data_IF_567562960535
#
_entry.id   IF_567562960535
#
_cell.length_a   1.000
_cell.length_b   1.000
_cell.length_c   1.000
_cell.angle_alpha   90.00
_cell.angle_beta   90.00
_cell.angle_gamma   90.00
#
_symmetry.space_group_name_H-M   'P 1'
#
loop_
_entity.id
_entity.type
_entity.pdbx_description
1 polymer ?
#
# COMPACT_ATOMS: atom_id res chain seq x y z
N UNK A 1 15.96 -18.51 -6.04
CA UNK A 1 16.34 -17.30 -4.20
C UNK A 1 15.88 -16.21 -4.50
N UNK A 2 15.29 -15.73 -3.60
CA UNK A 2 15.99 -14.30 -2.96
C UNK A 2 17.45 -13.86 -3.27
N UNK A 3 17.98 -14.46 -2.45
CA UNK A 3 19.64 -14.97 -2.67
C UNK A 3 20.34 -14.55 -3.55
N UNK A 4 19.55 -14.97 -4.87
CA UNK A 4 20.35 -15.07 -6.25
C UNK A 4 19.91 -13.88 -6.74
N UNK A 5 18.63 -13.21 -6.34
CA UNK A 5 18.40 -12.20 -7.35
C UNK A 5 18.91 -10.89 -6.31
N UNK A 6 19.38 -11.26 -5.21
CA UNK A 6 19.96 -9.84 -4.07
C UNK A 6 21.37 -9.51 -5.06
N UNK A 7 22.34 -10.78 -5.08
CA UNK A 7 23.82 -10.88 -5.63
C UNK A 7 23.83 -10.73 -7.13
N UNK A 8 22.96 -11.25 -7.77
CA UNK A 8 22.51 -10.50 -9.54
C UNK A 8 22.90 -8.92 -9.48
N UNK A 9 21.76 -8.58 -8.53
CA UNK A 9 21.54 -6.61 -8.60
C UNK A 9 22.82 -6.11 -7.96
N UNK A 10 23.14 -6.80 -6.95
CA UNK A 10 24.69 -6.00 -6.41
C UNK A 10 25.91 -6.09 -7.38
N UNK A 11 26.10 -7.03 -8.13
CA UNK A 11 26.96 -7.66 -9.10
C UNK A 11 27.00 -6.63 -10.20
N UNK A 12 25.60 -6.66 -10.70
CA UNK A 12 25.64 -6.04 -11.76
C UNK A 12 25.46 -4.13 -11.93
N UNK A 13 24.81 -3.52 -10.84
CA UNK A 13 24.21 -2.66 -10.60
C UNK A 13 24.91 -1.38 -9.02
N UNK A 14 25.66 -2.64 -8.25
CA UNK A 14 26.25 -1.92 -7.03
C UNK A 14 25.40 -2.28 -5.99
N UNK A 15 25.42 -1.61 -4.85
CA UNK A 15 24.77 -1.69 -3.44
C UNK A 15 23.45 -0.97 -3.70
N UNK A 16 23.95 0.55 -4.59
CA UNK A 16 23.07 1.43 -4.94
C UNK A 16 21.69 1.03 -5.86
N UNK A 17 21.84 -0.45 -6.08
CA UNK A 17 20.97 -0.79 -7.42
C UNK A 17 19.92 -1.53 -6.29
N UNK A 18 19.75 -1.78 -5.50
CA UNK A 18 18.98 -2.40 -4.61
C UNK A 18 17.73 -1.11 -4.05
N UNK A 19 17.99 0.55 -3.83
CA UNK A 19 17.78 1.25 -3.69
C UNK A 19 16.97 1.90 -5.02
N UNK A 20 16.85 0.73 -5.98
CA UNK A 20 16.31 1.34 -7.00
C UNK A 20 14.57 2.04 -7.05
N UNK A 21 13.83 2.94 -7.29
CA UNK A 21 12.67 3.18 -7.33
C UNK A 21 11.95 3.83 -6.00
N UNK A 22 13.88 3.69 -4.65
CA UNK A 22 13.09 4.08 -3.59
C UNK A 22 12.65 5.94 -3.89
N UNK A 23 13.29 6.83 -4.67
CA UNK A 23 12.71 8.02 -4.72
C UNK A 23 11.39 8.38 -5.13
N UNK A 24 10.53 7.20 -5.70
CA UNK A 24 9.76 7.46 -5.60
C UNK A 24 8.65 6.98 -4.59
N UNK A 25 8.99 5.94 -3.57
CA UNK A 25 8.17 5.77 -2.67
C UNK A 25 8.26 6.93 -2.02
N UNK A 26 9.49 7.76 -1.86
CA UNK A 26 9.66 8.35 -0.75
C UNK A 26 8.46 10.17 -0.96
N UNK A 27 8.48 10.24 -2.36
CA UNK A 27 7.87 11.39 -2.93
C UNK A 27 6.48 11.37 -2.70
N UNK A 28 5.54 10.22 -2.93
CA UNK A 28 4.55 9.94 -2.64
C UNK A 28 3.99 9.16 -1.30
N UNK A 29 5.22 9.11 -0.09
CA UNK A 29 5.20 8.93 1.20
C UNK A 29 3.86 9.54 1.73
N UNK A 30 4.68 11.42 1.57
CA UNK A 30 3.45 12.18 2.40
C UNK A 30 2.05 12.19 1.68
N UNK A 31 2.12 12.76 0.17
CA UNK A 31 0.88 13.26 0.00
C UNK A 31 -0.34 11.66 0.08
N UNK A 32 0.44 10.33 -0.18
CA UNK A 32 -0.38 8.83 0.42
C UNK A 32 -1.11 9.38 1.60
N UNK A 33 -0.04 9.65 2.86
CA UNK A 33 -0.45 10.01 4.13
C UNK A 33 -1.72 10.71 4.10
N UNK A 34 -1.53 11.53 3.54
CA UNK A 34 -2.69 13.45 3.96
C UNK A 34 -3.73 12.73 3.15
N UNK A 35 -3.97 12.41 2.16
CA UNK A 35 -5.09 11.80 0.94
C UNK A 35 -6.04 11.07 2.00
N UNK A 36 -4.75 9.96 2.57
CA UNK A 36 -5.80 8.78 3.35
C UNK A 36 -6.43 9.18 4.35
N UNK A 37 -5.85 9.88 5.49
CA UNK A 37 -6.10 10.25 6.49
C UNK A 37 -7.13 11.70 6.40
N UNK A 38 -7.10 12.56 5.34
CA UNK A 38 -7.81 13.45 5.56
C UNK A 38 -8.92 12.78 4.91
N UNK A 39 -9.18 12.30 3.64
CA UNK A 39 -10.09 11.51 3.20
C UNK A 39 -11.07 10.52 4.32
N UNK A 40 -10.44 9.86 4.72
CA UNK A 40 -11.01 8.96 6.23
C UNK A 40 -11.65 9.82 6.90
N UNK A 41 -11.30 11.06 7.43
CA UNK A 41 -11.91 12.17 8.21
C UNK A 41 -13.29 13.17 7.91
N UNK A 42 -12.71 13.40 6.40
CA UNK A 42 -13.65 13.88 5.61
C UNK A 42 -14.88 13.02 5.35
N UNK A 43 -15.06 11.44 4.70
CA UNK A 43 -16.26 10.59 4.96
C UNK A 43 -16.73 10.17 6.47
N UNK A 44 -15.46 10.01 7.45
CA UNK A 44 -16.20 9.99 8.54
C UNK A 44 -17.00 11.24 9.37
N UNK A 45 -16.27 11.88 8.91
CA UNK A 45 -17.53 13.14 9.37
C UNK A 45 -18.58 13.89 8.63
N UNK A 46 -18.73 12.87 7.23
CA UNK A 46 -20.16 12.74 6.36
C UNK A 46 -21.11 11.90 7.18
N UNK A 47 -20.44 10.96 7.32
CA UNK A 47 -21.50 9.53 8.22
C UNK A 47 -21.55 10.33 9.96
N UNK A 48 -21.40 11.74 10.32
CA UNK A 48 -22.00 12.01 11.51
C UNK A 48 -22.76 13.14 11.49
N UNK A 49 -24.08 13.22 12.16
CA UNK A 49 -24.85 14.12 12.14
C UNK A 49 -24.09 15.60 13.23
N UNK A 50 -24.47 16.89 13.10
CA UNK A 50 -24.24 17.35 13.86
C UNK A 50 -23.66 17.40 15.11
N UNK A 51 -24.57 16.79 15.99
CA UNK A 51 -24.48 15.94 17.54
C UNK A 51 -23.73 14.90 17.31
N UNK A 52 -22.52 14.84 16.53
CA UNK A 52 -21.66 13.33 16.68
C UNK A 52 -22.17 12.19 16.64
N UNK A 53 -23.73 12.05 16.56
CA UNK A 53 -24.52 10.67 16.11
C UNK A 53 -24.38 10.15 14.76
N UNK A 54 -24.41 8.98 14.54
CA UNK A 54 -24.38 8.25 13.69
C UNK A 54 -25.25 8.48 12.54
N UNK A 55 -25.35 9.23 11.73
CA UNK A 55 -26.35 9.34 10.76
C UNK A 55 -27.58 8.60 9.63
N UNK A 56 -26.34 7.58 10.10
CA UNK A 56 -27.37 6.00 9.50
C UNK A 56 -27.57 5.26 9.69
N UNK A 57 -27.20 5.30 11.60
CA UNK A 57 -27.32 4.02 12.16
C UNK A 57 -26.02 2.86 12.05
N UNK A 58 -24.69 3.30 11.09
CA UNK A 58 -23.82 1.87 10.97
C UNK A 58 -23.19 1.21 11.88
N UNK A 59 -22.99 2.30 12.73
CA UNK A 59 -22.26 1.66 14.69
C UNK A 59 -21.32 1.65 14.11
N UNK A 60 -20.53 -0.17 14.39
CA UNK A 60 -19.63 -0.47 13.71
C UNK A 60 -18.99 -0.24 12.47
N UNK A 61 -19.71 -0.79 11.45
CA UNK A 61 -19.39 -0.38 10.21
C UNK A 61 -18.60 1.00 9.69
N UNK A 62 -19.57 1.84 10.55
CA UNK A 62 -18.57 3.27 10.23
C UNK A 62 -17.24 2.94 9.64
N UNK A 63 -16.06 2.73 10.47
CA UNK A 63 -15.03 2.63 9.93
C UNK A 63 -14.78 1.65 8.68
N UNK A 64 -15.14 1.13 8.63
CA UNK A 64 -15.27 0.08 7.27
C UNK A 64 -15.40 1.02 6.02
N UNK A 65 -16.72 1.70 6.14
CA UNK A 65 -17.37 2.82 4.89
C UNK A 65 -16.40 4.11 4.54
N UNK A 66 -16.57 4.64 6.12
CA UNK A 66 -14.96 5.70 5.84
C UNK A 66 -13.74 4.85 5.16
N UNK A 67 -13.22 3.68 5.29
CA UNK A 67 -12.08 3.14 4.78
C UNK A 67 -12.18 3.02 3.37
N UNK A 68 -13.28 2.72 3.11
CA UNK A 68 -13.73 2.26 1.59
C UNK A 68 -13.22 3.48 0.62
N UNK A 69 -13.90 5.02 1.46
CA UNK A 69 -13.93 6.32 0.89
C UNK A 69 -12.59 6.25 0.77
N UNK A 70 -12.06 6.50 1.70
CA UNK A 70 -10.17 6.53 2.22
C UNK A 70 -9.39 5.89 1.23
N UNK A 71 -9.72 4.78 0.82
CA UNK A 71 -8.80 3.90 -0.10
C UNK A 71 -9.17 4.27 -1.32
N UNK A 72 -10.68 4.42 -1.55
CA UNK A 72 -11.22 4.97 -3.31
C UNK A 72 -10.11 5.96 -3.64
N UNK A 73 -10.15 7.74 -2.78
CA UNK A 73 -9.64 8.48 -3.00
C UNK A 73 -8.08 8.39 -2.82
N UNK A 74 -7.77 7.34 -2.22
CA UNK A 74 -6.21 6.90 -2.03
C UNK A 74 -5.76 6.65 -3.61
N UNK A 75 -6.40 5.69 -3.71
CA UNK A 75 -6.50 4.79 -5.19
C UNK A 75 -6.28 5.82 -6.38
N UNK A 76 -7.21 6.57 -6.72
CA UNK A 76 -7.05 7.52 -7.61
C UNK A 76 -6.06 8.73 -7.76
N UNK A 77 -5.86 9.38 -6.59
CA UNK A 77 -5.19 10.56 -6.64
C UNK A 77 -3.57 10.17 -6.70
N UNK A 78 -3.18 9.18 -6.11
CA UNK A 78 -2.24 8.49 -5.26
C UNK A 78 -0.99 7.27 -5.43
N UNK A 79 -1.97 6.20 -5.47
CA UNK A 79 -1.73 4.58 -5.50
C UNK A 79 -1.21 4.34 -6.78
N UNK A 80 -2.51 4.68 -8.17
CA UNK A 80 -2.28 4.22 -9.08
C UNK A 80 -1.52 5.31 -10.12
N UNK A 81 -1.03 5.90 -9.73
CA UNK A 81 -0.18 7.17 -11.06
C UNK A 81 1.17 6.79 -10.48
N UNK A 82 1.43 6.51 -8.88
CA UNK A 82 2.77 6.02 -8.26
C UNK A 82 3.17 4.60 -8.86
N UNK A 83 2.31 4.12 -8.48
CA UNK A 83 2.17 2.36 -9.14
C UNK A 83 3.00 2.24 -10.95
N UNK A 84 1.88 2.56 -11.21
CA UNK A 84 2.23 2.65 -12.68
C UNK A 84 3.69 3.47 -13.18
N UNK A 85 3.61 4.39 -12.90
CA UNK A 85 4.92 5.23 -12.79
C UNK A 85 6.03 4.69 -12.29
N UNK A 86 6.13 3.92 -11.30
CA UNK A 86 7.59 3.26 -10.50
C UNK A 86 7.52 1.72 -11.65
N UNK A 87 6.33 1.10 -11.99
CA UNK A 87 6.78 -0.30 -12.83
C UNK A 87 7.62 0.12 -14.28
N UNK A 88 7.09 1.54 -14.80
CA UNK A 88 7.80 1.82 -16.37
C UNK A 88 8.81 2.00 -15.78
N UNK A 89 8.96 3.22 -14.42
CA UNK A 89 11.09 3.31 -14.03
C UNK A 89 12.01 2.30 -14.00
N UNK A 90 11.14 1.48 -12.91
CA UNK A 90 11.86 0.51 -12.91
C UNK A 90 12.07 -0.50 -14.36
N UNK A 91 10.90 -0.68 -15.41
CA UNK A 91 11.40 -1.59 -16.16
C UNK A 91 12.16 -0.87 -17.14
N UNK A 92 12.29 -0.09 -17.31
CA UNK A 92 13.19 0.75 -18.29
C UNK A 92 14.84 0.53 -17.54
N UNK A 93 14.80 1.10 -16.37
CA UNK A 93 16.33 0.90 -15.81
C UNK A 93 16.36 -0.69 -16.14
N UNK A 94 16.01 -1.32 -16.14
CA UNK A 94 16.07 -3.26 -15.64
C UNK A 94 16.39 -4.00 -16.99
N UNK A 95 15.51 -3.16 -18.19
CA UNK A 95 15.41 -4.46 -19.08
C UNK A 95 15.66 -3.44 -20.92
N UNK A 96 16.30 -1.84 -20.74
CA UNK A 96 17.22 -0.99 -21.08
C UNK A 96 18.33 -0.76 -21.27
N UNK A 97 19.27 -0.79 -22.40
CA UNK A 97 20.61 -0.01 -22.32
C UNK A 97 20.86 0.12 -22.98
N UNK A 98 21.17 1.91 -23.41
CA UNK A 98 21.15 3.24 -22.24
C UNK A 98 19.56 2.78 -21.32
N UNK A 99 19.43 2.89 -20.19
CA UNK A 99 18.03 3.41 -19.70
C UNK A 99 17.94 4.99 -20.81
N UNK A 100 16.11 5.01 -20.93
CA UNK A 100 15.70 5.79 -21.71
C UNK A 100 15.02 7.16 -20.34
N UNK A 101 15.00 6.64 -19.26
CA UNK A 101 14.57 7.62 -18.04
C UNK A 101 15.80 7.92 -17.30
N UNK A 102 16.49 9.46 -17.43
CA UNK A 102 17.91 9.73 -16.35
C UNK A 102 17.48 9.80 -14.87
N UNK A 103 16.18 9.97 -14.35
CA UNK A 103 15.29 9.72 -13.36
C UNK A 103 14.38 10.33 -13.40
N UNK A 104 13.84 10.09 -11.82
CA UNK A 104 12.45 10.03 -11.48
C UNK A 104 11.54 11.09 -12.16
N UNK A 105 12.09 12.56 -12.22
CA UNK A 105 10.96 13.73 -12.76
C UNK A 105 11.44 13.42 -14.32
N UNK A 106 12.15 13.51 -14.54
CA UNK A 106 12.68 13.18 -16.20
C UNK A 106 11.61 12.12 -16.62
N UNK A 107 11.75 11.19 -15.92
CA UNK A 107 10.64 9.44 -16.79
C UNK A 107 9.39 10.18 -16.70
N UNK A 108 8.90 10.42 -15.43
CA UNK A 108 7.36 11.49 -14.96
C UNK A 108 7.03 11.90 -16.26
N UNK A 109 7.68 13.19 -15.98
CA UNK A 109 7.67 14.37 -17.67
C UNK A 109 7.65 13.55 -18.98
N UNK A 110 8.32 13.11 -19.02
CA UNK A 110 8.13 12.19 -20.40
C UNK A 110 7.45 10.88 -20.81
N UNK A 111 6.79 10.50 -19.88
CA UNK A 111 5.58 9.43 -20.05
C UNK A 111 4.71 10.24 -20.23
N UNK A 112 4.46 11.65 -19.66
CA UNK A 112 3.24 12.26 -19.61
C UNK A 112 3.09 12.87 -21.25
N UNK A 113 4.43 13.42 -21.67
CA UNK A 113 4.81 14.16 -22.51
C UNK A 113 4.17 12.94 -23.79
N UNK A 114 4.85 11.72 -23.85
CA UNK A 114 5.04 10.57 -24.81
C UNK A 114 3.29 9.57 -24.89
N UNK A 115 3.06 9.31 -23.58
CA UNK A 115 2.04 8.50 -23.34
C UNK A 115 0.47 9.34 -23.20
N UNK A 116 1.02 10.15 -22.54
CA UNK A 116 -0.42 10.68 -22.01
C UNK A 116 -0.44 10.64 -20.39
N UNK A 117 -1.57 11.60 -20.05
CA UNK A 117 -1.57 11.70 -18.58
C UNK A 117 -2.95 10.47 -18.11
N UNK A 118 -3.23 9.71 -19.29
CA UNK A 118 -4.23 8.74 -18.62
C UNK A 118 -3.45 7.06 -18.74
N UNK A 119 -2.53 7.45 -19.51
CA UNK A 119 -1.34 6.18 -19.31
C UNK A 119 -1.13 6.05 -17.30
N UNK A 120 -0.95 6.96 -17.05
CA UNK A 120 -0.73 6.84 -15.64
C UNK A 120 -1.71 6.23 -14.75
N UNK A 121 -2.83 6.20 -15.43
CA UNK A 121 -4.01 5.64 -15.03
C UNK A 121 -4.54 3.66 -15.26
N UNK A 122 -3.70 3.48 -16.10
CA UNK A 122 -3.59 2.33 -16.72
C UNK A 122 -3.99 1.23 -15.29
N UNK A 123 -5.15 0.76 -15.12
CA UNK A 123 -5.00 0.11 -13.80
C UNK A 123 -5.78 0.72 -12.46
N UNK A 124 -6.36 1.29 -12.72
CA UNK A 124 -7.01 2.27 -11.62
C UNK A 124 -8.41 1.48 -11.60
N UNK A 125 -8.86 0.87 -12.13
CA UNK A 125 -10.44 0.07 -11.15
C UNK A 125 -9.56 -1.48 -10.38
N UNK A 126 -8.63 -2.11 -10.71
CA UNK A 126 -8.27 -3.41 -10.06
C UNK A 126 -7.40 -2.41 -8.75
N UNK A 127 -6.84 -1.82 -8.68
CA UNK A 127 -6.09 -0.85 -7.51
C UNK A 127 -7.22 -0.20 -6.41
N UNK A 128 -8.43 0.88 -7.37
CA UNK A 128 -9.34 0.60 -6.53
C UNK A 128 -10.28 -0.48 -5.36
N UNK A 129 -10.23 -1.00 -6.17
CA UNK A 129 -10.70 -2.62 -5.77
C UNK A 129 -9.64 -3.00 -4.17
N UNK A 130 -8.77 -3.34 -4.87
CA UNK A 130 -7.38 -3.68 -4.04
C UNK A 130 -7.39 -2.73 -3.12
N UNK A 131 -7.48 -1.41 -2.79
CA UNK A 131 -6.42 -0.52 -2.01
C UNK A 131 -8.27 -0.37 -1.08
N UNK A 132 -9.40 0.26 -1.75
CA UNK A 132 -10.28 0.41 -0.99
C UNK A 132 -10.84 -0.94 -0.02
N UNK A 133 -10.66 -2.08 -0.11
CA UNK A 133 -11.07 -2.93 0.58
C UNK A 133 -10.26 -3.55 1.36
N UNK A 134 -8.88 -3.25 1.00
CA UNK A 134 -7.69 -3.58 2.51
C UNK A 134 -7.70 -2.13 3.37
N UNK A 135 -7.74 -0.82 3.12
CA UNK A 135 -8.33 0.24 4.36
C UNK A 135 -9.56 0.44 4.68
N UNK A 136 -10.67 -0.24 4.05
CA UNK A 136 -11.84 -0.81 4.57
C UNK A 136 -11.99 -1.91 5.80
N UNK A 137 -11.16 -2.60 5.72
CA UNK A 137 -10.87 -4.04 6.76
C UNK A 137 -9.67 -3.44 7.41
N UNK A 138 -8.71 -2.14 7.48
CA UNK A 138 -7.51 -1.65 8.32
C UNK A 138 -8.40 -0.63 9.15
N UNK A 139 -9.32 -0.33 8.57
CA UNK A 139 -10.17 0.75 9.76
C UNK A 139 -11.09 0.01 10.08
N UNK A 140 -12.01 -0.88 9.56
CA UNK A 140 -12.99 -1.31 10.10
C UNK A 140 -12.25 -2.19 11.12
N UNK A 141 -11.75 -3.40 11.17
CA UNK A 141 -10.87 -4.29 12.50
C UNK A 141 -10.45 -3.17 13.39
N UNK A 142 -9.44 -1.50 12.89
CA UNK A 142 -9.23 -0.81 13.92
C UNK A 142 -10.35 -0.13 14.99
N UNK A 143 -11.38 0.53 14.52
CA UNK A 143 -12.70 0.82 14.90
C UNK A 143 -13.30 -0.50 16.00
N UNK A 144 -13.16 -1.63 15.25
CA UNK A 144 -13.96 -2.40 16.33
C UNK A 144 -13.02 -2.58 17.73
N UNK A 145 -11.73 -2.69 17.50
CA UNK A 145 -11.09 -2.43 18.74
C UNK A 145 -11.55 -1.52 19.92
N UNK A 146 -11.47 -1.95 21.02
CA UNK A 146 -12.30 -0.96 22.18
C UNK A 146 -11.49 -0.21 22.58
N UNK A 147 -11.92 0.97 22.84
CA UNK A 147 -11.32 2.75 23.24
C UNK A 147 -9.86 1.84 23.79
N UNK A 148 -10.56 1.08 25.46
CA UNK A 148 -9.55 1.15 26.58
C UNK A 148 -8.33 0.27 25.89
N UNK A 149 -8.13 -0.23 24.87
CA UNK A 149 -6.77 -0.68 24.09
C UNK A 149 -6.42 -0.06 23.04
N UNK A 150 -6.70 1.23 22.88
CA UNK A 150 -6.15 2.53 22.36
C UNK A 150 -6.05 3.59 23.07
N UNK A 151 -5.77 3.43 24.16
CA UNK A 151 -5.65 4.83 25.40
C UNK A 151 -4.46 5.17 24.86
N UNK A 152 -3.06 4.65 24.93
CA UNK A 152 -1.83 4.87 24.50
C UNK A 152 -1.64 5.08 23.22
N UNK A 153 0.03 5.47 22.77
CA UNK A 153 0.27 5.25 21.46
C UNK A 153 0.88 3.84 21.32
N UNK A 154 1.18 3.26 22.10
CA UNK A 154 2.18 2.41 22.15
C UNK A 154 0.74 0.85 21.72
N UNK A 155 -0.40 0.73 22.48
CA UNK A 155 -1.64 0.68 21.99
C UNK A 155 -2.39 0.74 20.57
N UNK A 156 -2.30 1.43 20.55
CA UNK A 156 -2.77 2.46 19.10
C UNK A 156 -2.23 1.40 17.76
N UNK A 157 -0.92 1.72 18.05
CA UNK A 157 0.34 1.05 17.40
C UNK A 157 0.29 -0.22 16.87
N UNK A 158 0.09 -1.26 18.53
CA UNK A 158 -0.38 -3.03 17.99
C UNK A 158 -1.95 -2.85 17.51
N UNK A 159 -2.61 -1.89 17.78
CA UNK A 159 -4.11 -2.06 17.64
C UNK A 159 -4.26 -2.18 16.13
N UNK A 160 -3.19 -1.49 15.24
CA UNK A 160 -2.98 -0.96 14.07
C UNK A 160 -2.52 -1.84 13.10
N UNK A 161 -1.42 -2.26 14.06
CA UNK A 161 -0.45 -4.14 13.72
C UNK A 161 -1.35 -4.92 13.28
N UNK A 162 -2.11 -4.80 14.04
CA UNK A 162 -3.22 -6.37 14.40
C UNK A 162 -4.09 -5.92 12.97
N UNK A 163 -4.92 -5.19 13.02
CA UNK A 163 -5.38 -4.56 11.82
C UNK A 163 -4.58 -4.67 10.60
N UNK A 164 -3.45 -4.32 10.31
CA UNK A 164 -3.12 -4.09 9.45
C UNK A 164 -2.74 -6.01 8.73
N UNK A 165 -1.89 -6.83 10.39
CA UNK A 165 -2.07 -8.01 9.67
C UNK A 165 -3.32 -8.88 9.61
N UNK A 166 -4.21 -9.04 10.08
CA UNK A 166 -5.42 -9.39 9.90
C UNK A 166 -5.98 -8.90 8.05
N UNK A 167 -5.64 -7.88 7.79
CA UNK A 167 -6.04 -7.27 5.85
C UNK A 167 -4.65 -7.75 5.34
N UNK A 168 -3.85 -7.82 5.66
CA UNK A 168 -2.59 -8.82 4.58
C UNK A 168 -2.74 -10.03 4.72
N UNK A 169 -3.32 -10.78 5.88
CA UNK A 169 -4.31 -12.55 5.57
C UNK A 169 -4.82 -12.52 4.56
N UNK A 170 -6.25 -11.66 4.85
CA UNK A 170 -7.65 -11.98 4.56
C UNK A 170 -7.15 -11.59 2.47
N UNK A 171 -6.39 -10.59 2.56
CA UNK A 171 -5.87 -9.89 0.98
C UNK A 171 -4.66 -10.92 0.41
N UNK A 172 -4.02 -11.71 0.87
CA UNK A 172 -2.83 -12.13 0.34
C UNK A 172 -3.68 -13.14 -1.08
N UNK A 173 -4.17 -13.83 -0.82
CA UNK A 173 -4.80 -14.26 -2.27
C UNK A 173 -5.08 -13.72 -3.66
N UNK A 174 -5.50 -12.56 -3.43
CA UNK A 174 -5.79 -11.35 -4.49
C UNK A 174 -4.06 -10.99 -4.66
N UNK A 175 -3.74 -10.58 -3.87
CA UNK A 175 -2.14 -10.16 -4.12
C UNK A 175 -1.33 -11.70 -4.81
N UNK A 176 -1.15 -12.43 -4.46
CA UNK A 176 -1.09 -13.62 -5.20
C UNK A 176 -1.68 -13.72 -6.77
N UNK A 177 -2.70 -13.85 -6.97
CA UNK A 177 -3.33 -13.84 -8.05
C UNK A 177 -2.66 -12.91 -9.00
N UNK A 178 -2.85 -11.38 -8.28
CA UNK A 178 -2.18 -9.85 -9.09
C UNK A 178 -1.02 -9.77 -9.48
N UNK A 179 0.05 -10.90 -8.38
CA UNK A 179 1.49 -11.11 -8.68
C UNK A 179 2.03 -12.36 -9.63
N UNK A 180 1.15 -12.72 -10.08
CA UNK A 180 1.20 -14.24 -10.83
C UNK A 180 0.49 -13.54 -12.40
N UNK A 181 -0.41 -12.98 -12.65
CA UNK A 181 -0.69 -12.20 -13.55
C UNK A 181 0.11 -10.70 -14.32
N UNK A 182 1.05 -10.22 -13.28
CA UNK A 182 1.96 -9.10 -13.71
C UNK A 182 3.14 -9.69 -13.97
N UNK A 183 3.33 -11.20 -13.45
CA UNK A 183 4.90 -11.33 -13.80
C UNK A 183 5.19 -12.06 -14.91
N UNK A 184 6.32 -12.45 -15.21
CA UNK A 184 6.55 -13.31 -16.57
C UNK A 184 6.19 -14.23 -17.00
N UNK A 185 5.07 -15.20 -16.03
CA UNK A 185 4.73 -16.44 -16.45
C UNK A 185 2.54 -15.37 -17.12
N UNK A 186 2.42 -14.72 -17.08
CA UNK A 186 1.33 -13.87 -17.62
C UNK A 186 0.11 -14.77 -18.44
N UNK A 187 1.16 -14.40 -19.61
CA UNK A 187 0.43 -15.66 -20.67
C UNK A 187 0.23 -16.64 -20.48
N UNK A 188 0.17 -17.57 -19.71
CA UNK A 188 -0.48 -18.49 -18.65
C UNK A 188 -1.69 -18.61 -18.30
N UNK A 189 -2.45 -17.51 -18.37
CA UNK A 189 -3.29 -17.07 -17.47
C UNK A 189 -3.95 -16.30 -18.00
N UNK A 190 -5.68 -16.75 -18.23
CA UNK A 190 -6.44 -16.06 -19.68
C UNK A 190 -6.95 -14.95 -19.00
N UNK A 191 -7.45 -15.20 -17.22
CA UNK A 191 -7.90 -14.03 -16.16
C UNK A 191 -7.68 -13.99 -14.91
N UNK A 192 -8.60 -13.77 -14.05
CA UNK A 192 -7.87 -13.45 -12.46
C UNK A 192 -8.03 -14.67 -11.87
N UNK A 193 -9.66 -15.30 -12.40
CA UNK A 193 -10.12 -16.50 -12.28
C UNK A 193 -9.72 -17.91 -12.82
N UNK A 194 -9.31 -17.59 -14.10
CA UNK A 194 -8.68 -18.71 -14.37
C UNK A 194 -6.94 -19.51 -13.42
N UNK A 195 -6.29 -17.30 -13.45
CA UNK A 195 -5.09 -18.08 -12.31
C UNK A 195 -5.48 -18.44 -10.71
N UNK A 196 -6.50 -18.16 -10.36
CA UNK A 196 -6.84 -18.69 -9.35
C UNK A 196 -7.41 -20.30 -8.93
N UNK A 197 -7.95 -20.31 -9.84
CA UNK A 197 -8.54 -22.03 -10.33
C UNK A 197 -7.18 -22.94 -10.58
N UNK A 198 -6.25 -22.25 -11.59
CA UNK A 198 -4.62 -23.14 -11.76
C UNK A 198 -3.83 -22.83 -10.63
N UNK A 199 -4.13 -21.71 -9.65
CA UNK A 199 -3.05 -22.09 -8.36
C UNK A 199 -4.03 -23.31 -7.45
N UNK A 200 -5.40 -22.94 -7.53
CA UNK A 200 -6.21 -24.18 -6.26
C UNK A 200 -5.89 -25.48 -6.59
N UNK A 201 -5.74 -25.79 -8.13
CA UNK A 201 -5.45 -27.02 -8.72
C UNK A 201 -4.28 -27.57 -8.46
N UNK A 202 -3.08 -26.49 -8.98
CA UNK A 202 -1.98 -27.17 -9.05
C UNK A 202 -1.32 -26.95 -7.55
N UNK A 203 -1.48 -26.03 -6.44
CA UNK A 203 -0.77 -25.60 -5.33
C UNK A 203 -1.28 -25.37 -4.56
N UNK A 204 -3.03 -25.61 -4.13
CA UNK A 204 -3.89 -26.27 -3.49
C UNK A 204 -4.01 -24.75 -2.82
N UNK A 205 -4.76 -24.31 -1.46
CA UNK A 205 -4.60 -23.38 -0.42
C UNK A 205 -3.48 -22.93 -0.59
N UNK A 206 -2.38 -23.81 0.20
CA UNK A 206 -1.29 -22.97 0.34
C UNK A 206 -0.39 -22.03 -0.37
N UNK A 207 -0.68 -22.48 -2.00
CA UNK A 207 -0.06 -21.52 -2.97
C UNK A 207 -0.68 -20.07 -3.04
N UNK A 208 -2.31 -19.76 -2.45
CA UNK A 208 -2.65 -18.74 -2.13
C UNK A 208 -2.00 -17.52 -1.44
N UNK A 209 -1.18 -18.17 -0.44
CA UNK A 209 -0.59 -17.90 0.71
C UNK A 209 0.36 -18.05 0.90
N UNK A 210 1.33 -17.90 -0.39
CA UNK A 210 2.43 -17.88 -0.82
C UNK A 210 3.16 -16.78 -0.76
N UNK A 211 4.37 -16.47 -0.04
CA UNK A 211 4.98 -15.02 0.40
C UNK A 211 4.21 -14.57 1.77
N UNK A 212 2.95 -15.00 2.55
CA UNK A 212 2.79 -14.10 3.37
C UNK A 212 3.13 -13.51 4.74
N UNK A 213 4.46 -14.60 4.93
CA UNK A 213 5.59 -14.28 5.97
C UNK A 213 6.20 -13.23 5.78
N UNK A 214 7.19 -13.33 4.12
CA UNK A 214 8.04 -11.70 4.35
C UNK A 214 7.02 -10.47 4.44
N UNK A 215 5.58 -10.85 3.77
CA UNK A 215 4.52 -9.52 4.20
C UNK A 215 4.10 -9.12 5.12
N UNK A 216 3.68 -10.01 6.48
CA UNK A 216 3.86 -10.27 8.08
C UNK A 216 5.09 -9.16 8.74
N UNK A 217 6.44 -10.18 8.10
CA UNK A 217 7.54 -9.45 8.73
C UNK A 217 7.50 -8.27 8.51
N UNK A 218 7.28 -7.79 7.17
CA UNK A 218 7.62 -6.64 6.24
C UNK A 218 6.34 -5.76 7.50
N UNK A 219 5.62 -5.78 7.66
CA UNK A 219 4.32 -4.89 8.41
C UNK A 219 4.59 -4.90 9.64
N UNK A 220 5.44 -6.12 10.43
CA UNK A 220 5.77 -5.91 12.05
C UNK A 220 6.97 -5.02 12.29
N UNK A 221 7.94 -5.09 11.33
CA UNK A 221 9.35 -4.22 11.14
C UNK A 221 8.97 -2.65 10.55
N UNK A 222 7.74 -2.79 9.83
CA UNK A 222 7.02 -1.05 9.45
C UNK A 222 6.59 -0.92 11.11
N UNK A 223 5.85 -1.47 11.86
CA UNK A 223 4.56 -1.02 12.96
C UNK A 223 6.49 -0.96 14.26
N UNK A 224 7.31 -1.80 14.16
CA UNK A 224 8.24 -1.27 15.30
C UNK A 224 9.31 -0.39 15.18
N UNK A 225 9.45 -0.20 13.71
CA UNK A 225 10.27 1.55 13.36
C UNK A 225 9.45 2.79 13.76
N UNK A 226 8.39 2.45 12.75
CA UNK A 226 7.35 3.37 13.18
C UNK A 226 7.15 4.04 14.70
N UNK A 227 7.39 3.14 15.71
CA UNK A 227 6.96 2.88 17.43
C UNK A 227 8.32 3.42 17.53
N UNK A 228 9.29 3.03 17.00
CA UNK A 228 11.16 3.79 17.72
C UNK A 228 10.66 5.37 17.31
N UNK A 229 10.55 5.54 16.37
CA UNK A 229 10.85 7.01 16.01
C UNK A 229 9.99 8.25 16.65
N UNK A 230 8.39 7.24 16.03
CA UNK A 230 7.46 8.24 16.89
C UNK A 230 7.66 8.78 18.42
N UNK A 231 8.20 7.72 19.13
CA UNK A 231 8.72 8.76 20.23
C UNK A 231 10.02 9.20 20.70
N UNK A 232 10.49 9.50 19.49
CA UNK A 232 11.88 10.37 19.19
C UNK A 232 11.47 11.67 18.82
N UNK A 233 10.63 11.71 17.68
CA UNK A 233 9.72 12.72 16.63
C UNK A 233 9.04 13.60 17.95
N UNK A 234 8.53 13.08 18.51
CA UNK A 234 7.25 13.60 19.73
C UNK A 234 8.37 14.40 20.40
N UNK A 235 9.68 13.86 20.89
CA UNK A 235 10.34 14.18 22.25
C UNK A 235 10.94 15.53 21.56
N UNK A 236 11.31 15.36 20.26
CA UNK A 236 11.76 16.65 19.20
C UNK A 236 11.28 17.61 19.39
N UNK A 237 9.97 17.63 18.38
CA UNK A 237 8.89 18.37 18.63
C UNK A 237 8.86 18.88 19.93
N UNK A 238 8.45 18.52 21.17
CA UNK A 238 7.84 18.93 22.28
C UNK A 238 9.35 19.90 22.67
N UNK A 239 10.68 19.84 21.44
CA UNK A 239 11.83 20.64 22.52
C UNK A 239 11.92 21.30 21.28
N UNK A 240 11.54 21.93 20.26
CA UNK A 240 11.32 22.34 19.50
C UNK A 240 10.04 23.95 19.32
N UNK A 241 9.03 23.13 19.50
CA UNK A 241 7.47 23.33 19.52
C UNK A 241 7.30 22.87 20.98
N UNK A 242 7.47 24.12 21.99
CA UNK A 242 6.92 24.22 23.52
C UNK A 242 5.29 24.32 23.62
N UNK A 243 4.63 23.68 23.02
CA UNK A 243 3.26 23.18 23.25
C UNK A 243 2.87 22.66 24.56
N UNK A 244 2.65 24.11 25.85
CA UNK A 244 1.94 23.86 26.95
C UNK A 244 1.35 22.65 26.93
#
# INVERSE_FOLDING_TARGET
SMGVVVNRTIKNYGVGGMYRGLSSMLYFATPKAAIRFGSFETVSGMLLDKDGKDKYGLGKAKGFVAGLGAGTMEAIFVTTPQETLKVKLIHDQFFRDPPRYKGFFHGVSTIIKQEGVMEAYKGLMPTILKVSTAQATRFGVFNAIPHEYRKTPWQAALSGAFAGGISVVIFQGIDVVKSRMQGLESHKYAGPIDCTRKILAQEGIAGLYRGVTPRLTRVCCEVGITMSLYGEVVKFLNKVWKTE
#
